data_IF_338381047615
#
_entry.id   IF_338381047615
#
_cell.length_a   1.000
_cell.length_b   1.000
_cell.length_c   1.000
_cell.angle_alpha   90.00
_cell.angle_beta   90.00
_cell.angle_gamma   90.00
#
_symmetry.space_group_name_H-M   'P 1'
#
loop_
_entity.id
_entity.type
_entity.pdbx_description
1 polymer ?
#
# COMPACT_ATOMS: atom_id res chain seq x y z
N UNK A 1 37.18 -39.76 -5.62
CA UNK A 1 36.47 -38.51 -5.82
C UNK A 1 36.12 -37.59 -6.91
N UNK A 2 35.06 -37.72 -7.70
CA UNK A 2 35.21 -36.73 -9.00
C UNK A 2 34.79 -35.57 -8.64
N UNK A 3 35.81 -34.40 -9.00
CA UNK A 3 35.53 -32.93 -8.42
C UNK A 3 34.17 -32.40 -9.31
N UNK A 4 33.16 -32.00 -8.98
CA UNK A 4 32.27 -31.74 -9.68
C UNK A 4 32.52 -30.33 -9.97
N UNK A 5 32.18 -30.13 -11.35
CA UNK A 5 32.45 -28.57 -11.51
C UNK A 5 32.29 -27.93 -10.57
N UNK A 6 33.29 -27.14 -10.14
CA UNK A 6 32.86 -25.90 -9.06
C UNK A 6 31.98 -24.41 -9.81
N UNK A 7 31.95 -24.53 -11.31
CA UNK A 7 31.41 -23.14 -12.09
C UNK A 7 30.21 -23.75 -12.37
N UNK A 8 29.66 -25.25 -12.29
CA UNK A 8 28.17 -25.36 -12.43
C UNK A 8 27.18 -25.46 -11.84
N UNK A 9 28.04 -25.10 -10.22
CA UNK A 9 26.92 -24.54 -8.42
C UNK A 9 27.16 -23.43 -8.60
N UNK A 10 28.18 -22.58 -9.36
CA UNK A 10 28.28 -20.72 -9.44
C UNK A 10 26.89 -20.32 -10.57
N UNK A 11 27.03 -21.24 -11.71
CA UNK A 11 25.81 -20.80 -12.58
C UNK A 11 24.62 -21.40 -12.04
N UNK A 12 24.25 -22.51 -11.09
CA UNK A 12 22.91 -22.77 -10.79
C UNK A 12 22.52 -21.90 -9.60
N UNK A 13 23.48 -20.98 -8.93
CA UNK A 13 23.43 -20.91 -7.45
C UNK A 13 23.02 -18.91 -8.31
N UNK A 14 23.53 -18.72 -9.60
CA UNK A 14 23.09 -17.28 -10.19
C UNK A 14 21.84 -17.19 -11.33
N UNK A 15 21.44 -18.49 -11.65
CA UNK A 15 19.89 -18.51 -12.16
C UNK A 15 19.22 -18.66 -11.36
N UNK A 16 19.44 -18.98 -9.81
CA UNK A 16 18.68 -19.31 -8.77
C UNK A 16 18.38 -18.00 -8.16
N UNK A 17 19.29 -17.10 -8.18
CA UNK A 17 18.87 -15.79 -7.51
C UNK A 17 18.62 -15.09 -8.55
N UNK A 18 18.28 -14.92 -9.75
CA UNK A 18 17.46 -14.09 -10.43
C UNK A 18 16.27 -14.46 -10.82
N UNK A 19 15.98 -15.71 -10.81
CA UNK A 19 14.78 -16.34 -10.77
C UNK A 19 13.65 -16.07 -9.93
N UNK A 20 14.64 -15.88 -8.11
CA UNK A 20 13.63 -15.60 -7.06
C UNK A 20 13.49 -14.07 -7.34
N UNK A 21 14.28 -12.83 -8.06
CA UNK A 21 14.38 -11.80 -8.09
C UNK A 21 13.28 -11.51 -9.41
N UNK A 22 12.94 -12.05 -10.34
CA UNK A 22 11.71 -11.93 -11.45
C UNK A 22 10.69 -12.35 -10.71
N UNK A 23 10.78 -13.39 -9.28
CA UNK A 23 8.92 -13.91 -9.05
C UNK A 23 8.78 -12.53 -8.32
N UNK A 24 9.38 -12.04 -7.25
CA UNK A 24 9.44 -11.67 -6.77
C UNK A 24 8.92 -10.09 -7.03
N UNK A 25 9.69 -9.67 -7.91
CA UNK A 25 9.00 -8.49 -8.79
C UNK A 25 7.85 -8.41 -9.40
N UNK A 26 7.41 -10.01 -10.27
CA UNK A 26 6.61 -10.17 -10.54
C UNK A 26 4.98 -10.15 -9.26
N UNK A 27 5.53 -11.01 -8.24
CA UNK A 27 4.52 -10.57 -7.27
C UNK A 27 4.26 -9.15 -6.99
N UNK A 28 4.78 -8.14 -6.90
CA UNK A 28 5.29 -7.03 -6.32
C UNK A 28 4.25 -6.08 -7.28
N UNK A 29 4.32 -6.58 -8.53
CA UNK A 29 3.89 -5.87 -10.04
C UNK A 29 2.65 -6.37 -9.79
N UNK A 30 2.12 -7.66 -9.24
CA UNK A 30 0.51 -8.20 -9.73
C UNK A 30 -0.10 -7.09 -8.30
N UNK A 31 0.69 -7.43 -7.27
CA UNK A 31 -0.50 -6.77 -6.41
C UNK A 31 -0.47 -4.75 -6.46
N UNK A 32 0.84 -4.39 -7.30
CA UNK A 32 1.09 -2.97 -7.77
C UNK A 32 -0.45 -2.74 -8.49
N UNK A 33 -0.67 -3.53 -9.60
CA UNK A 33 -1.58 -3.43 -10.50
C UNK A 33 -2.89 -3.13 -9.71
N UNK A 34 -3.21 -4.38 -9.05
CA UNK A 34 -4.19 -4.27 -8.05
C UNK A 34 -4.51 -3.28 -7.25
N UNK A 35 -3.68 -2.55 -6.96
CA UNK A 35 -3.41 -1.65 -5.76
C UNK A 35 -3.81 -0.24 -6.78
N UNK A 36 -3.40 0.15 -7.84
CA UNK A 36 -3.86 0.69 -8.88
C UNK A 36 -5.48 0.48 -9.20
N UNK A 37 -6.30 -0.27 -9.25
CA UNK A 37 -7.62 -0.34 -9.44
C UNK A 37 -7.92 0.30 -8.17
N UNK A 38 -7.73 -0.27 -7.26
CA UNK A 38 -8.41 0.19 -5.74
C UNK A 38 -8.21 1.54 -5.52
N UNK A 39 -7.36 1.89 -5.90
CA UNK A 39 -7.08 3.47 -5.47
C UNK A 39 -7.71 4.05 -6.09
N UNK A 40 -8.04 3.87 -7.82
CA UNK A 40 -9.05 4.29 -8.90
C UNK A 40 -10.42 4.32 -8.12
N UNK A 41 -10.75 3.03 -7.65
CA UNK A 41 -12.20 2.99 -7.35
C UNK A 41 -12.49 3.54 -6.03
N UNK A 42 -11.87 3.67 -5.10
CA UNK A 42 -11.31 4.57 -3.59
C UNK A 42 -11.74 6.15 -3.99
N UNK A 43 -11.22 6.93 -5.30
CA UNK A 43 -10.82 7.82 -5.58
C UNK A 43 -12.47 8.24 -6.07
N UNK A 44 -12.91 7.56 -7.01
CA UNK A 44 -14.53 7.34 -7.62
C UNK A 44 -15.02 7.20 -6.56
N UNK A 45 -15.80 6.26 -5.37
CA UNK A 45 -16.32 6.54 -4.51
C UNK A 45 -16.51 7.73 -3.76
N UNK A 46 -15.29 8.29 -3.56
CA UNK A 46 -15.12 9.42 -2.64
C UNK A 46 -15.80 10.53 -3.29
N UNK A 47 -15.47 10.97 -4.56
CA UNK A 47 -15.83 12.10 -5.57
C UNK A 47 -17.70 11.79 -5.69
N UNK A 48 -18.11 10.52 -5.86
CA UNK A 48 -19.39 10.22 -5.79
C UNK A 48 -19.87 10.45 -4.95
N UNK A 49 -19.36 10.87 -3.64
CA UNK A 49 -19.89 10.83 -2.45
C UNK A 49 -19.94 12.27 -2.01
N UNK A 50 -18.82 12.77 -2.61
CA UNK A 50 -18.31 14.33 -2.71
C UNK A 50 -19.53 15.22 -3.26
N UNK A 51 -20.41 14.93 -4.23
CA UNK A 51 -20.84 15.14 -5.10
C UNK A 51 -22.43 14.82 -4.55
N UNK A 52 -23.01 14.01 -4.24
CA UNK A 52 -23.76 13.63 -3.39
C UNK A 52 -23.84 14.70 -2.32
N UNK A 53 -22.94 15.06 -1.73
CA UNK A 53 -22.98 15.56 -0.10
C UNK A 53 -23.48 17.08 -0.78
N UNK A 54 -21.87 17.59 -2.00
CA UNK A 54 -22.57 19.29 -2.01
C UNK A 54 -23.80 19.08 -3.14
N UNK A 55 -24.76 18.83 -3.45
CA UNK A 55 -25.50 18.89 -4.48
C UNK A 55 -26.90 18.94 -3.33
N UNK A 56 -26.81 17.85 -1.89
CA UNK A 56 -27.66 17.84 -0.75
C UNK A 56 -27.24 19.31 -0.20
N UNK A 57 -26.10 19.89 0.02
CA UNK A 57 -25.81 21.17 0.89
C UNK A 57 -26.75 22.14 -0.10
N UNK A 58 -26.33 21.98 -1.48
CA UNK A 58 -26.90 22.72 -2.00
C UNK A 58 -28.43 23.15 -2.03
N UNK A 59 -29.18 22.14 -2.07
CA UNK A 59 -30.58 22.05 -2.34
C UNK A 59 -31.05 22.08 -0.69
N UNK A 60 -30.30 22.27 0.43
CA UNK A 60 -30.85 22.05 1.86
C UNK A 60 -31.49 20.67 1.71
N UNK A 61 -31.51 19.67 1.48
CA UNK A 61 -31.91 18.22 1.49
C UNK A 61 -31.32 17.06 1.95
N UNK A 62 -29.60 17.66 2.58
CA UNK A 62 -28.52 16.82 3.35
C UNK A 62 -29.66 15.72 3.99
N UNK A 63 -29.29 14.54 3.73
CA UNK A 63 -29.60 13.36 4.47
C UNK A 63 -28.49 12.24 4.45
N UNK A 64 -28.33 12.21 5.41
CA UNK A 64 -26.88 10.86 5.99
C UNK A 64 -27.41 9.38 5.87
N UNK A 65 -28.84 9.01 6.33
CA UNK A 65 -29.56 7.88 6.13
C UNK A 65 -29.77 7.50 4.77
N UNK A 66 -29.52 8.08 3.72
CA UNK A 66 -29.33 7.86 2.32
C UNK A 66 -28.69 6.16 1.89
N UNK A 67 -29.40 5.08 1.65
CA UNK A 67 -28.72 3.92 1.51
C UNK A 67 -27.43 3.91 0.71
N UNK A 68 -27.42 4.64 -0.15
CA UNK A 68 -26.50 4.59 -1.47
C UNK A 68 -25.26 5.68 -0.65
N UNK A 69 -25.05 6.32 0.15
CA UNK A 69 -24.51 6.93 1.17
C UNK A 69 -23.83 5.97 1.94
N UNK A 70 -24.65 4.42 2.42
CA UNK A 70 -24.10 4.11 3.20
C UNK A 70 -23.01 2.93 2.68
N UNK A 71 -23.51 2.50 1.27
CA UNK A 71 -22.72 1.69 0.28
C UNK A 71 -21.62 2.98 -0.09
N UNK A 72 -21.66 3.48 -0.82
CA UNK A 72 -20.12 3.99 -0.97
C UNK A 72 -19.25 4.35 -0.11
N UNK A 73 -19.60 4.54 1.90
CA UNK A 73 -18.69 4.42 2.85
C UNK A 73 -18.40 3.07 2.93
N UNK A 74 -19.30 1.84 2.86
CA UNK A 74 -18.88 0.75 3.29
C UNK A 74 -17.61 0.53 2.12
N UNK A 75 -17.77 0.86 0.74
CA UNK A 75 -16.95 0.57 -0.47
C UNK A 75 -15.88 1.22 -0.23
N UNK A 76 -15.71 3.00 0.29
CA UNK A 76 -14.25 3.06 0.73
C UNK A 76 -13.94 2.59 1.84
N UNK A 77 -14.25 2.25 2.79
CA UNK A 77 -13.77 1.56 4.04
C UNK A 77 -12.84 0.08 3.44
N UNK A 78 -13.58 -0.54 2.23
CA UNK A 78 -13.44 -1.78 2.02
C UNK A 78 -12.08 -1.68 1.22
N UNK A 79 -12.13 -0.48 0.66
CA UNK A 79 -10.81 0.16 -0.74
C UNK A 79 -9.45 0.45 0.00
N UNK A 80 -9.79 0.95 1.20
CA UNK A 80 -8.57 2.30 2.30
C UNK A 80 -7.85 0.36 2.99
N UNK A 81 -8.76 -0.71 3.33
CA UNK A 81 -8.18 -1.80 3.99
C UNK A 81 -7.69 -2.75 3.20
N UNK A 82 -8.53 -2.42 1.58
CA UNK A 82 -7.61 -3.49 0.59
C UNK A 82 -5.98 -2.93 0.48
N UNK A 83 -5.79 -1.71 0.13
CA UNK A 83 -4.73 -0.85 -0.17
C UNK A 83 -3.63 -1.09 1.33
N UNK A 84 -4.45 -1.05 2.11
CA UNK A 84 -3.29 -1.35 3.49
C UNK A 84 -2.92 -2.62 3.63
N UNK A 85 -3.81 -3.95 3.10
CA UNK A 85 -3.47 -5.07 2.74
C UNK A 85 -2.01 -5.28 1.73
N UNK A 86 -2.50 -4.77 0.71
CA UNK A 86 -1.64 -4.84 -0.52
C UNK A 86 -0.12 -4.31 -0.26
N UNK A 87 0.01 -3.11 0.50
CA UNK A 87 1.08 -2.34 1.20
C UNK A 87 1.50 -3.20 2.28
N UNK A 88 0.72 -4.40 3.26
CA UNK A 88 1.72 -5.08 3.73
C UNK A 88 2.01 -6.41 3.21
N UNK A 89 1.46 -6.55 2.18
CA UNK A 89 1.82 -7.68 1.27
C UNK A 89 3.46 -6.96 0.65
N UNK A 90 3.30 -6.15 -0.64
CA UNK A 90 4.61 -5.71 -0.62
C UNK A 90 5.58 -5.75 0.40
N UNK A 91 5.48 -5.07 1.44
CA UNK A 91 6.53 -4.73 2.22
C UNK A 91 7.21 -6.55 2.31
N UNK A 92 6.20 -7.39 2.99
CA UNK A 92 6.59 -8.61 3.20
C UNK A 92 7.19 -9.17 1.94
N UNK A 93 7.26 -8.86 1.22
CA UNK A 93 7.84 -9.03 -0.17
C UNK A 93 9.23 -8.97 -0.62
N UNK A 94 9.20 -7.17 -0.20
CA UNK A 94 10.45 -6.51 -0.10
C UNK A 94 11.35 -6.70 0.36
N UNK A 95 11.24 -6.83 2.11
CA UNK A 95 11.80 -7.23 3.43
C UNK A 95 12.01 -8.46 4.14
N UNK A 96 11.47 -9.61 3.17
CA UNK A 96 11.64 -10.90 3.42
C UNK A 96 13.30 -11.16 3.62
N UNK A 97 14.11 -10.58 3.26
CA UNK A 97 15.25 -11.16 3.09
C UNK A 97 16.60 -10.30 4.07
N UNK A 98 15.59 -9.86 5.46
CA UNK A 98 16.52 -9.37 6.44
C UNK A 98 16.54 -7.64 6.37
N UNK A 99 16.35 -6.91 5.33
CA UNK A 99 16.38 -5.83 5.18
C UNK A 99 15.19 -4.90 5.97
N UNK A 100 16.33 -3.64 6.60
CA UNK A 100 15.03 -3.09 7.57
C UNK A 100 14.42 -2.15 6.61
N UNK A 101 12.97 -1.82 6.94
CA UNK A 101 11.95 -0.52 6.53
C UNK A 101 12.09 0.54 6.66
N UNK A 102 13.00 1.13 5.83
CA UNK A 102 13.24 2.68 6.18
C UNK A 102 12.18 3.83 6.19
N UNK A 103 11.06 3.54 5.90
CA UNK A 103 10.22 4.27 5.99
C UNK A 103 9.39 4.81 6.96
N UNK A 104 9.27 3.68 8.04
CA UNK A 104 9.01 3.44 9.06
C UNK A 104 10.31 4.65 10.35
N UNK A 105 11.35 4.28 9.54
CA UNK A 105 12.10 5.67 10.55
C UNK A 105 12.31 6.82 10.21
N UNK A 106 11.94 7.47 8.90
CA UNK A 106 11.30 8.64 8.40
C UNK A 106 10.02 8.91 9.25
N UNK A 107 8.93 8.81 9.20
CA UNK A 107 7.60 8.53 10.17
C UNK A 107 8.04 9.04 11.47
N UNK A 108 8.93 8.76 12.30
CA UNK A 108 9.17 8.23 13.70
C UNK A 108 10.15 10.08 14.52
N UNK A 109 10.73 9.78 12.62
CA UNK A 109 11.78 11.64 12.76
C UNK A 109 10.87 12.39 12.65
N UNK A 110 9.61 12.79 11.73
CA UNK A 110 9.11 13.93 11.69
C UNK A 110 7.95 13.92 13.15
N UNK A 111 7.20 12.89 13.64
CA UNK A 111 6.81 12.95 14.50
C UNK A 111 7.69 13.37 16.00
N UNK A 112 8.91 13.21 15.89
CA UNK A 112 9.48 13.76 17.31
C UNK A 112 10.48 14.92 16.62
N UNK A 113 10.49 15.37 15.51
CA UNK A 113 11.08 17.44 15.29
C UNK A 113 9.45 17.93 15.43
N UNK A 114 8.30 17.17 15.68
CA UNK A 114 7.22 18.18 15.90
C UNK A 114 6.83 18.20 17.58
N UNK A 115 7.47 17.05 18.06
CA UNK A 115 7.52 17.31 19.91
C UNK A 115 8.52 17.82 20.19
N UNK A 116 9.40 18.18 19.62
CA UNK A 116 10.47 18.78 20.17
C UNK A 116 10.03 20.51 19.72
N UNK A 117 9.21 20.83 18.75
CA UNK A 117 8.71 21.78 18.49
C UNK A 117 7.84 22.15 19.19
N UNK A 118 7.21 21.76 19.73
CA UNK A 118 6.03 21.90 20.87
C UNK A 118 7.09 22.32 21.96
N UNK A 119 7.37 21.59 22.64
CA UNK A 119 8.56 21.72 24.11
C UNK A 119 9.72 22.97 24.46
N UNK A 120 9.58 23.55 22.90
CA UNK A 120 10.51 24.46 23.11
C UNK A 120 9.73 26.39 23.01
N UNK A 121 8.32 26.08 22.61
CA UNK A 121 7.34 27.06 22.79
C UNK A 121 6.73 27.72 24.48
N UNK A 122 6.96 26.84 25.29
CA UNK A 122 6.72 27.29 26.32
C UNK A 122 8.44 27.85 27.28
#
# INVERSE_FOLDING_TARGET
MQKQPQWKNRFNEILGSCQEEIRKTTEIGKRMLSASKTNSCLHDSLEELGSMAFQALENGTLKWEDPKVRELVCKIKDCEESLKLIEKEVNKIKFYSGIEDVSKKEEIKDVMKEVIKEEKKD
#
